data_IF_937533753301
#
_entry.id   IF_937533753301
#
_cell.length_a   1.000
_cell.length_b   1.000
_cell.length_c   1.000
_cell.angle_alpha   90.00
_cell.angle_beta   90.00
_cell.angle_gamma   90.00
#
_symmetry.space_group_name_H-M   'P 1'
#
loop_
_entity.id
_entity.type
_entity.pdbx_description
1 polymer ?
#
# COMPACT_ATOMS: atom_id res chain seq x y z
N UNK A 1 31.88 -7.81 19.36
CA UNK A 1 31.55 -7.93 18.09
C UNK A 1 30.87 -8.65 17.97
N UNK A 2 30.79 -8.06 17.91
CA UNK A 2 30.48 -7.92 17.11
C UNK A 2 29.82 -8.31 16.74
N UNK A 3 29.15 -7.88 17.13
CA UNK A 3 28.67 -8.28 15.80
C UNK A 3 28.61 -8.80 16.07
N UNK A 4 28.77 -8.29 16.20
CA UNK A 4 27.66 -8.41 15.05
C UNK A 4 27.09 -9.10 15.08
N UNK A 5 27.52 -8.60 14.86
CA UNK A 5 26.45 -8.55 13.83
C UNK A 5 26.16 -8.76 13.64
N UNK A 6 26.22 -8.89 13.21
CA UNK A 6 25.50 -8.62 12.89
C UNK A 6 25.21 -8.92 12.31
N UNK A 7 25.19 -8.92 12.27
CA UNK A 7 24.89 -9.27 11.46
C UNK A 7 23.95 -8.95 10.92
N UNK A 8 23.32 -9.35 10.92
CA UNK A 8 23.00 -9.06 10.34
C UNK A 8 23.25 -8.82 9.50
N UNK A 9 23.39 -8.66 9.95
CA UNK A 9 23.45 -8.32 9.28
C UNK A 9 23.25 -8.09 9.20
N UNK A 10 23.61 -8.80 9.76
CA UNK A 10 24.03 -7.16 9.43
C UNK A 10 24.12 -6.31 8.58
N UNK A 11 23.20 -6.35 7.55
CA UNK A 11 23.49 -5.88 6.74
C UNK A 11 23.08 -4.09 7.00
N UNK A 12 24.10 -3.72 6.53
CA UNK A 12 24.23 -2.71 6.52
C UNK A 12 23.54 -1.71 5.07
N UNK A 13 22.63 -1.20 4.64
CA UNK A 13 22.52 -0.75 3.92
C UNK A 13 22.67 0.81 3.60
N UNK A 14 23.90 0.91 2.63
CA UNK A 14 24.26 2.43 2.94
C UNK A 14 22.91 2.89 1.42
N UNK A 15 22.16 3.98 1.58
CA UNK A 15 21.77 4.50 0.93
C UNK A 15 21.80 5.87 0.65
N UNK A 16 21.96 6.60 -0.75
CA UNK A 16 22.19 7.77 -0.45
C UNK A 16 20.99 8.46 -0.42
N UNK A 17 21.10 9.78 -0.31
CA UNK A 17 20.45 10.89 -0.01
C UNK A 17 18.93 11.06 -0.83
N UNK A 18 19.47 10.53 -2.32
CA UNK A 18 18.05 10.54 -2.89
C UNK A 18 17.31 9.17 -2.89
N UNK A 19 17.71 8.04 -2.17
CA UNK A 19 17.46 6.85 -1.88
C UNK A 19 16.40 7.06 -0.61
N UNK A 20 17.11 7.97 0.07
CA UNK A 20 15.96 8.32 1.64
C UNK A 20 15.26 9.02 1.20
N UNK A 21 15.18 10.10 0.84
CA UNK A 21 14.00 10.91 -0.06
C UNK A 21 13.24 10.64 -1.01
N UNK A 22 13.36 9.44 -1.80
CA UNK A 22 12.57 8.25 -2.31
C UNK A 22 11.94 7.75 -1.40
N UNK A 23 12.64 7.13 -0.39
CA UNK A 23 11.74 6.67 0.48
C UNK A 23 10.75 7.61 1.20
N UNK A 24 10.92 8.44 1.57
CA UNK A 24 10.04 9.24 2.63
C UNK A 24 8.64 9.78 1.70
N UNK A 25 8.95 9.88 0.28
CA UNK A 25 7.82 10.32 -1.00
C UNK A 25 7.18 8.83 -0.90
N UNK A 26 7.42 7.56 -1.33
CA UNK A 26 6.83 6.60 -1.11
C UNK A 26 6.32 6.39 0.20
N UNK A 27 6.92 7.19 1.35
CA UNK A 27 5.41 6.52 2.63
C UNK A 27 4.62 7.53 2.55
N UNK A 28 4.90 8.98 2.04
CA UNK A 28 3.44 9.63 1.66
C UNK A 28 2.59 9.12 0.82
N UNK A 29 3.04 8.31 0.09
CA UNK A 29 1.99 7.32 -1.13
C UNK A 29 1.44 6.06 -0.27
N UNK A 30 2.17 5.68 0.53
CA UNK A 30 1.56 4.72 1.69
C UNK A 30 0.63 4.55 2.89
N UNK A 31 1.20 5.88 3.11
CA UNK A 31 -0.11 6.73 4.33
C UNK A 31 -1.48 7.39 3.70
N UNK A 32 -1.45 7.59 2.33
CA UNK A 32 -2.42 8.14 1.69
C UNK A 32 -3.43 6.97 1.41
N UNK A 33 -2.50 5.47 0.93
CA UNK A 33 -2.85 4.28 0.53
C UNK A 33 -3.97 4.31 2.35
N UNK A 34 -3.34 3.85 3.07
CA UNK A 34 -3.67 3.52 4.77
C UNK A 34 -5.10 3.96 4.97
N UNK A 35 -5.06 5.78 5.20
CA UNK A 35 -5.91 6.42 5.52
C UNK A 35 -7.38 6.34 4.51
N UNK A 36 -6.81 6.36 2.75
CA UNK A 36 -7.96 7.03 2.03
C UNK A 36 -8.11 5.34 1.57
N UNK A 37 -7.85 4.19 1.54
CA UNK A 37 -8.13 2.99 0.74
C UNK A 37 -9.34 2.85 0.65
N UNK A 38 -10.68 3.54 0.97
CA UNK A 38 -11.82 3.62 0.68
C UNK A 38 -12.25 3.98 -0.92
N UNK A 39 -11.67 5.00 -1.08
CA UNK A 39 -11.82 5.67 -1.76
C UNK A 39 -10.90 5.62 -2.96
N UNK A 40 -11.47 5.90 -4.51
CA UNK A 40 -11.45 4.88 -5.66
C UNK A 40 -9.61 6.07 -6.15
N UNK A 41 -8.86 4.96 -5.37
CA UNK A 41 -7.16 5.54 -5.35
C UNK A 41 -6.45 4.79 -7.08
N UNK A 42 -6.24 5.45 -7.44
CA UNK A 42 -5.60 5.21 -9.14
C UNK A 42 -4.24 5.53 -9.09
N UNK A 43 -3.33 5.32 -9.58
CA UNK A 43 -1.93 5.05 -9.21
C UNK A 43 -1.24 6.32 -9.82
N UNK A 44 -1.98 7.28 -11.17
CA UNK A 44 -1.47 8.04 -11.07
C UNK A 44 -1.84 9.47 -9.68
N UNK A 45 -2.85 9.24 -9.10
CA UNK A 45 -3.19 9.78 -7.67
C UNK A 45 -2.14 9.63 -6.64
N UNK A 46 -1.91 8.11 -6.79
CA UNK A 46 -0.69 7.63 -5.23
C UNK A 46 0.17 8.37 -6.07
N UNK A 47 1.23 8.26 -6.96
CA UNK A 47 2.58 9.10 -7.46
C UNK A 47 2.32 10.00 -7.42
N UNK A 48 1.94 11.20 -7.59
CA UNK A 48 1.33 12.51 -6.84
C UNK A 48 1.41 12.90 -5.53
N UNK A 49 1.16 12.00 -4.60
CA UNK A 49 1.55 12.14 -3.41
C UNK A 49 2.94 11.85 -2.99
N UNK A 50 3.60 10.93 -4.34
CA UNK A 50 4.77 10.64 -3.77
C UNK A 50 5.48 12.04 -4.60
N UNK A 51 5.19 12.46 -5.19
CA UNK A 51 5.86 13.36 -6.31
C UNK A 51 6.98 12.98 -7.52
N UNK A 52 5.77 11.46 -7.91
CA UNK A 52 6.83 11.11 -8.63
C UNK A 52 5.91 10.56 -10.09
N UNK A 53 6.39 10.62 -11.40
CA UNK A 53 5.82 9.81 -12.21
C UNK A 53 4.99 8.41 -12.03
N UNK A 54 3.53 7.90 -12.70
CA UNK A 54 3.32 6.88 -12.11
C UNK A 54 4.02 5.55 -12.58
N UNK A 55 5.15 5.57 -13.55
CA UNK A 55 6.10 4.37 -14.31
C UNK A 55 7.14 4.70 -12.81
N UNK A 56 7.66 5.83 -12.73
CA UNK A 56 8.66 5.91 -11.76
C UNK A 56 8.07 5.51 -10.25
N UNK A 57 7.18 6.02 -9.74
CA UNK A 57 6.47 5.06 -8.95
C UNK A 57 6.28 4.00 -8.21
N UNK A 58 5.60 3.42 -9.43
CA UNK A 58 5.65 1.97 -9.63
C UNK A 58 6.56 0.99 -9.41
N UNK A 59 7.49 1.03 -9.95
CA UNK A 59 8.92 0.48 -9.83
C UNK A 59 9.74 0.83 -8.41
N UNK A 60 9.41 2.38 -7.90
CA UNK A 60 10.03 2.66 -6.65
C UNK A 60 9.29 1.63 -5.74
N UNK A 61 8.07 1.69 -5.47
CA UNK A 61 7.42 1.09 -4.57
C UNK A 61 7.69 -0.29 -5.02
N UNK A 62 7.54 -0.77 -5.60
CA UNK A 62 7.67 -2.21 -5.10
C UNK A 62 8.83 -2.55 -5.51
N UNK A 63 10.03 -1.79 -5.48
CA UNK A 63 11.50 -2.12 -4.46
C UNK A 63 11.62 -1.84 -3.20
N UNK A 64 10.45 -1.11 -2.90
CA UNK A 64 11.08 -0.79 -1.19
C UNK A 64 10.18 -1.65 -0.48
N UNK A 65 8.60 -2.14 -1.08
CA UNK A 65 8.07 -2.70 -0.58
C UNK A 65 7.91 -3.87 -0.59
N UNK A 66 8.36 -4.56 -1.96
CA UNK A 66 7.94 -6.06 -2.48
C UNK A 66 6.64 -6.36 -3.22
N UNK A 67 6.33 -5.15 -3.12
CA UNK A 67 4.89 -5.58 -4.16
C UNK A 67 3.77 -3.97 -5.02
N UNK A 68 3.30 -3.73 -5.93
CA UNK A 68 2.92 -2.79 -6.56
C UNK A 68 2.03 -2.26 -5.69
N UNK A 69 2.19 -0.49 -6.08
CA UNK A 69 0.90 0.15 -5.39
C UNK A 69 -0.62 -0.31 -5.24
N UNK A 70 -1.08 -0.69 -6.46
CA UNK A 70 -2.21 -1.62 -6.94
C UNK A 70 -2.45 -3.12 -5.92
N UNK A 71 -1.37 -3.85 -5.67
CA UNK A 71 -1.15 -4.71 -4.59
C UNK A 71 -1.16 -4.53 -3.71
N UNK A 72 -0.75 -3.71 -3.01
CA UNK A 72 -0.56 -2.88 -1.87
C UNK A 72 -2.05 -2.39 -1.56
N UNK A 73 -2.77 -1.75 -2.25
CA UNK A 73 -3.90 -0.89 -2.09
C UNK A 73 -5.29 -2.25 -1.91
N UNK A 74 -4.68 -3.23 -2.84
CA UNK A 74 -6.01 -4.27 -2.93
C UNK A 74 -5.96 -4.80 -1.59
N UNK A 75 -4.43 -5.76 -0.94
CA UNK A 75 -4.50 -6.20 0.40
C UNK A 75 -4.87 -5.28 1.23
N UNK A 76 -4.84 -3.74 1.99
CA UNK A 76 -5.10 -3.04 2.59
C UNK A 76 -7.13 -3.33 2.55
N UNK A 77 -7.36 -3.24 1.32
CA UNK A 77 -8.83 -3.36 1.13
C UNK A 77 -9.91 -4.57 1.55
N UNK A 78 -8.84 -5.48 1.27
CA UNK A 78 -9.08 -6.65 1.96
C UNK A 78 -9.60 -6.89 3.24
N UNK A 79 -8.09 -6.51 3.84
CA UNK A 79 -7.76 -6.62 5.21
C UNK A 79 -8.97 -5.96 6.44
N UNK A 80 -9.08 -4.84 5.54
CA UNK A 80 -10.72 -3.84 6.30
C UNK A 80 -11.80 -4.66 6.14
N UNK A 81 -11.86 -5.13 4.82
CA UNK A 81 -13.43 -5.88 4.53
C UNK A 81 -13.60 -7.49 5.61
N UNK A 82 -12.53 -7.66 5.67
CA UNK A 82 -12.34 -9.05 6.43
C UNK A 82 -12.76 -8.54 7.51
N UNK A 83 -12.21 -7.44 8.27
CA UNK A 83 -12.57 -6.81 9.70
C UNK A 83 -13.99 -6.75 9.75
N UNK A 84 -14.17 -5.85 8.82
CA UNK A 84 -16.06 -5.49 9.02
C UNK A 84 -16.45 -6.69 8.76
N UNK A 85 -16.78 -7.71 8.10
CA UNK A 85 -16.93 -9.28 8.58
C UNK A 85 -17.35 -9.42 9.68
N UNK A 86 -15.68 -9.57 10.57
CA UNK A 86 -15.88 -10.21 11.39
C UNK A 86 -16.44 -9.71 12.88
N UNK A 87 -16.71 -7.88 12.24
CA UNK A 87 -17.72 -7.32 13.29
C UNK A 87 -19.08 -7.37 12.73
N UNK A 88 -19.78 -8.47 11.89
CA UNK A 88 -21.01 -8.65 11.50
C UNK A 88 -21.31 -7.75 10.55
N UNK A 89 -20.45 -6.93 10.11
CA UNK A 89 -20.74 -6.32 8.69
C UNK A 89 -20.59 -6.77 7.26
N UNK A 90 -21.65 -6.57 6.53
CA UNK A 90 -21.73 -6.77 4.79
C UNK A 90 -20.60 -5.56 4.07
N UNK A 91 -20.18 -6.14 3.43
CA UNK A 91 -19.57 -5.33 1.78
C UNK A 91 -20.63 -4.14 1.48
N UNK A 92 -21.92 -4.30 1.74
CA UNK A 92 -22.77 -3.58 1.82
C UNK A 92 -22.71 -2.71 2.40
N UNK A 93 -23.01 -2.57 3.83
CA UNK A 93 -23.30 -1.88 4.75
C UNK A 93 -21.51 -1.09 5.21
N UNK A 94 -20.73 -1.48 4.52
CA UNK A 94 -18.64 -0.65 4.39
C UNK A 94 -19.37 0.98 4.08
N UNK A 95 -18.53 1.49 4.58
CA UNK A 95 -18.10 2.80 3.97
C UNK A 95 -17.88 3.06 2.76
N UNK A 96 -17.95 2.15 1.90
CA UNK A 96 -17.43 2.14 0.38
C UNK A 96 -18.42 1.85 -0.37
N UNK A 97 -19.46 1.15 0.34
CA UNK A 97 -21.34 0.00 -0.25
C UNK A 97 -21.41 0.66 -1.79
N UNK A 98 -21.21 2.40 -1.98
CA UNK A 98 -21.77 3.00 -3.15
C UNK A 98 -21.21 3.37 -4.46
N UNK A 99 -19.70 3.05 -4.26
CA UNK A 99 -18.62 3.10 -5.15
C UNK A 99 -18.61 1.86 -5.75
N UNK A 100 -17.32 2.42 -6.83
CA UNK A 100 -17.16 1.46 -7.53
C UNK A 100 -16.01 0.57 -7.11
N UNK A 101 -15.86 1.03 -5.51
CA UNK A 101 -14.60 0.16 -4.86
C UNK A 101 -15.59 -0.84 -4.49
N UNK A 102 -16.80 -0.73 -3.74
CA UNK A 102 -17.69 -2.08 -3.24
C UNK A 102 -17.52 -2.85 -4.16
N UNK A 103 -17.82 -2.70 -5.32
CA UNK A 103 -18.08 -3.78 -6.89
C UNK A 103 -17.00 -4.70 -6.71
N UNK A 104 -15.31 -3.83 -6.72
CA UNK A 104 -13.97 -4.44 -6.45
C UNK A 104 -14.06 -5.01 -5.65
N UNK A 105 -14.42 -4.84 -4.56
CA UNK A 105 -14.17 -5.91 -3.41
C UNK A 105 -14.86 -6.86 -3.16
N UNK A 106 -16.25 -6.74 -3.56
CA UNK A 106 -16.86 -7.74 -3.69
C UNK A 106 -16.49 -8.77 -4.46
N UNK A 107 -15.77 -8.50 -5.70
CA UNK A 107 -15.37 -9.56 -6.93
C UNK A 107 -14.30 -10.00 -6.05
N UNK A 108 -13.46 -9.45 -5.36
CA UNK A 108 -12.12 -10.06 -4.47
C UNK A 108 -12.12 -11.19 -3.38
N UNK A 109 -13.49 -10.55 -3.11
CA UNK A 109 -13.83 -11.34 -1.31
C UNK A 109 -14.90 -12.69 -2.04
N UNK A 110 -14.85 -12.56 -3.64
CA UNK A 110 -15.59 -14.00 -3.87
C UNK A 110 -14.92 -15.25 -3.99
N UNK A 111 -13.22 -15.02 -3.93
CA UNK A 111 -12.45 -15.74 -4.31
C UNK A 111 -12.09 -16.29 -2.98
N UNK A 112 -12.51 -15.74 -1.65
CA UNK A 112 -11.41 -15.81 -0.46
C UNK A 112 -12.51 -17.25 -0.10
#
# INVERSE_FOLDING_TARGET
>A
MRQLGSRSSGTVVVMTPEEIADLAHLRRARDLMDRDYALPLDVPTMARAALMSPAHFSRKFRAAYGETPYAYLMTRRIERAKAFLRQGMTVTDSPWRSSALARSMRRVMRYE
#
